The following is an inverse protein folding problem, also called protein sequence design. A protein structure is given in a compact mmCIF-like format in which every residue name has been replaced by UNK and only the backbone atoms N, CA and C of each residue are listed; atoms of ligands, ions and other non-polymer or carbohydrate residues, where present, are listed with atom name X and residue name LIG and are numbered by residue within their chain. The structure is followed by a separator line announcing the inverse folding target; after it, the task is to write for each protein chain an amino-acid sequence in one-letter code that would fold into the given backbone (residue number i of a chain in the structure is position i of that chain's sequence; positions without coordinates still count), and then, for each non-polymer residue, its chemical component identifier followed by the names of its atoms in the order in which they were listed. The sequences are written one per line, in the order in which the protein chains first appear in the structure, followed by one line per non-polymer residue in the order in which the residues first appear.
data_IF_208810468735
#
_entry.id   IF_208810468735
#
_cell.length_a   1.000
_cell.length_b   1.000
_cell.length_c   1.000
_cell.angle_alpha   90.00
_cell.angle_beta   90.00
_cell.angle_gamma   90.00
#
_symmetry.space_group_name_H-M   'P 1'
#
loop_
_entity.id
_entity.type
_entity.pdbx_description
1 polymer ?
#
# COMPACT_ATOMS: atom_id res chain seq x y z
N UNK A 1 -19.20 41.63 12.66
CA UNK A 1 -18.67 40.80 11.97
C UNK A 1 -17.42 39.77 12.65
N UNK A 2 -16.48 40.53 12.83
CA UNK A 2 -14.78 39.84 13.42
C UNK A 2 -15.42 39.26 15.05
N UNK A 3 -16.50 39.19 15.66
CA UNK A 3 -16.64 38.19 16.67
C UNK A 3 -16.53 36.63 16.58
N UNK A 4 -17.75 37.27 15.20
CA UNK A 4 -17.99 35.34 14.79
C UNK A 4 -17.02 34.66 14.18
N UNK A 5 -16.14 35.08 13.70
CA UNK A 5 -15.12 34.88 12.73
C UNK A 5 -14.29 34.43 14.02
N UNK A 6 -14.04 35.05 15.10
CA UNK A 6 -13.15 34.47 15.80
C UNK A 6 -13.60 33.56 17.08
N UNK A 7 -14.85 33.42 17.50
CA UNK A 7 -15.56 32.29 17.53
C UNK A 7 -15.41 31.04 16.58
N UNK A 8 -15.80 30.87 15.49
CA UNK A 8 -15.62 30.45 14.75
C UNK A 8 -14.05 29.46 14.29
N UNK A 9 -12.96 30.83 14.56
CA UNK A 9 -11.78 30.10 14.75
C UNK A 9 -11.18 29.49 15.85
N UNK A 10 -11.97 29.90 17.30
CA UNK A 10 -11.40 29.53 18.37
C UNK A 10 -12.56 28.16 18.18
N UNK A 11 -13.74 27.79 17.95
CA UNK A 11 -13.97 26.19 18.04
C UNK A 11 -13.33 25.05 16.55
N UNK A 12 -12.60 25.98 15.60
CA UNK A 12 -12.17 24.84 14.69
C UNK A 12 -11.16 24.74 15.25
N UNK A 13 -10.24 25.60 15.90
CA UNK A 13 -8.92 25.62 16.96
C UNK A 13 -8.96 24.28 18.20
N UNK A 14 -10.05 24.84 18.48
CA UNK A 14 -10.35 23.33 19.34
C UNK A 14 -10.80 21.90 19.14
N UNK A 15 -11.01 21.86 18.12
CA UNK A 15 -11.37 20.92 17.47
C UNK A 15 -10.64 20.31 16.47
N UNK A 16 -9.71 20.77 16.02
CA UNK A 16 -8.39 20.45 15.28
C UNK A 16 -7.37 20.24 16.63
N UNK A 17 -7.04 20.89 17.83
CA UNK A 17 -6.52 20.44 19.00
C UNK A 17 -7.27 18.50 19.50
N UNK A 18 -8.53 18.77 19.41
CA UNK A 18 -9.01 17.24 19.92
C UNK A 18 -8.77 16.47 18.74
N UNK A 19 -8.29 16.79 17.95
CA UNK A 19 -8.16 15.90 16.59
C UNK A 19 -6.34 15.38 16.61
N UNK A 20 -5.65 16.36 17.01
CA UNK A 20 -4.49 16.18 17.26
C UNK A 20 -3.91 15.30 18.33
N UNK A 21 -5.12 15.68 19.55
CA UNK A 21 -4.75 14.41 20.39
C UNK A 21 -5.20 12.88 20.37
N UNK A 22 -6.18 13.07 19.48
CA UNK A 22 -6.39 11.67 19.01
C UNK A 22 -5.27 11.35 17.84
N UNK A 23 -5.19 11.91 17.80
CA UNK A 23 -3.84 11.63 16.47
C UNK A 23 -2.86 12.10 16.40
N UNK A 24 -1.87 12.05 17.69
CA UNK A 24 -0.60 12.33 17.16
C UNK A 24 0.47 12.60 16.47
N UNK A 25 0.19 11.82 15.82
CA UNK A 25 0.90 11.74 14.26
C UNK A 25 0.08 12.98 13.30
N UNK A 26 -0.46 13.53 13.73
CA UNK A 26 -1.39 15.28 12.64
C UNK A 26 -0.65 16.24 12.97
N UNK A 27 0.29 16.37 13.99
CA UNK A 27 0.49 17.72 14.92
C UNK A 27 1.85 18.03 13.73
N UNK A 28 2.82 17.45 13.63
CA UNK A 28 4.24 17.24 13.22
C UNK A 28 3.81 17.71 11.42
N UNK A 29 4.40 18.84 10.96
CA UNK A 29 4.04 19.41 9.42
C UNK A 29 5.10 18.50 8.83
N UNK A 30 6.27 17.84 8.89
CA UNK A 30 6.97 16.46 7.96
C UNK A 30 5.56 15.00 8.19
N UNK A 31 4.97 15.04 9.23
CA UNK A 31 4.03 13.65 9.55
C UNK A 31 2.80 14.32 8.13
N UNK A 32 2.66 15.58 8.23
CA UNK A 32 1.54 15.93 7.82
C UNK A 32 1.43 16.04 5.69
N UNK A 33 2.60 16.02 5.11
CA UNK A 33 3.57 16.07 3.87
C UNK A 33 3.12 14.18 3.61
N UNK A 34 3.64 13.65 4.84
CA UNK A 34 3.59 12.26 4.69
C UNK A 34 2.05 11.79 4.74
N UNK A 35 1.30 12.03 5.45
CA UNK A 35 0.14 11.35 5.67
C UNK A 35 -0.78 11.35 4.35
N UNK A 36 -0.72 12.73 3.64
CA UNK A 36 -0.94 13.24 2.31
C UNK A 36 -0.34 12.20 0.98
N UNK A 37 0.85 11.89 1.02
CA UNK A 37 1.35 10.70 0.51
C UNK A 37 0.92 9.17 0.59
N UNK A 38 0.58 9.00 2.14
CA UNK A 38 0.30 7.52 2.62
C UNK A 38 -1.41 7.41 2.14
N UNK A 39 -2.38 8.53 1.70
CA UNK A 39 -4.01 8.63 1.20
C UNK A 39 -3.59 8.53 -0.13
N UNK A 40 -2.53 9.19 -0.84
CA UNK A 40 -2.71 9.51 -2.39
C UNK A 40 -2.51 7.77 -2.79
N UNK A 41 -1.49 7.04 -1.92
CA UNK A 41 -1.16 5.44 -2.11
C UNK A 41 -1.88 5.00 -2.36
N UNK A 42 -2.89 5.39 -1.05
CA UNK A 42 -4.19 4.38 -0.64
C UNK A 42 -5.04 4.33 -1.61
N UNK A 43 -5.14 5.46 -2.05
CA UNK A 43 -6.35 5.95 -3.29
C UNK A 43 -5.87 5.21 -4.47
N UNK A 44 -4.69 5.37 -5.06
CA UNK A 44 -4.12 4.89 -5.93
C UNK A 44 -4.82 3.58 -6.36
N UNK A 45 -4.28 2.44 -4.94
CA UNK A 45 -4.69 1.24 -5.07
C UNK A 45 -6.09 0.61 -5.08
N UNK A 46 -7.02 1.25 -4.09
CA UNK A 46 -8.64 1.38 -4.56
C UNK A 46 -9.25 1.67 -5.68
N UNK A 47 -8.76 3.18 -6.34
CA UNK A 47 -8.99 3.32 -7.74
C UNK A 47 -8.68 2.25 -8.95
N UNK A 48 -7.26 1.77 -8.80
CA UNK A 48 -6.92 0.54 -9.79
C UNK A 48 -7.50 -0.62 -9.71
N UNK A 49 -7.90 -1.09 -7.99
CA UNK A 49 -8.78 -2.34 -8.05
C UNK A 49 -10.07 -1.79 -8.32
N UNK A 50 -10.82 -0.63 -8.11
CA UNK A 50 -11.72 -0.71 -8.70
C UNK A 50 -11.88 -0.57 -9.90
N UNK A 51 -10.96 0.05 -10.93
CA UNK A 51 -11.22 -0.10 -12.51
C UNK A 51 -11.71 -1.52 -12.55
N UNK A 52 -10.27 -2.46 -12.62
CA UNK A 52 -10.40 -3.90 -12.77
C UNK A 52 -11.80 -4.52 -12.23
N UNK A 53 -12.14 -4.33 -11.34
CA UNK A 53 -13.02 -4.77 -10.91
C UNK A 53 -14.66 -4.24 -11.40
N UNK A 54 -14.91 -3.34 -11.71
CA UNK A 54 -16.47 -2.52 -11.90
C UNK A 54 -16.22 -2.41 -13.77
N UNK A 55 -14.88 -2.52 -14.51
CA UNK A 55 -15.17 -2.76 -15.81
C UNK A 55 -14.91 -3.34 -16.64
N UNK A 56 -13.93 -4.54 -16.04
CA UNK A 56 -13.71 -5.88 -16.77
C UNK A 56 -14.89 -6.99 -16.24
N UNK A 57 -15.65 -6.68 -17.19
CA UNK A 57 -17.06 -7.85 -17.47
C UNK A 57 -16.29 -9.03 -17.78
N UNK A 58 -15.22 -9.67 -18.36
CA UNK A 58 -14.45 -10.36 -17.84
C UNK A 58 -14.32 -11.32 -16.78
N UNK A 59 -13.59 -10.53 -15.58
CA UNK A 59 -13.17 -10.61 -14.39
C UNK A 59 -14.04 -10.69 -13.75
N UNK A 60 -15.38 -10.19 -14.01
CA UNK A 60 -16.77 -10.05 -13.44
C UNK A 60 -17.31 -11.55 -13.58
N UNK A 61 -17.56 -11.79 -14.85
CA UNK A 61 -18.09 -13.07 -14.82
C UNK A 61 -17.06 -13.98 -14.18
N UNK A 62 -15.83 -14.03 -14.61
CA UNK A 62 -14.85 -14.84 -13.65
C UNK A 62 -14.75 -14.97 -12.09
N UNK A 63 -15.48 -14.11 -11.40
CA UNK A 63 -15.69 -13.69 -9.95
C UNK A 63 -17.14 -14.45 -9.72
N UNK A 64 -17.78 -14.41 -10.90
CA UNK A 64 -19.02 -15.30 -10.43
C UNK A 64 -18.71 -16.74 -10.82
N UNK A 65 -17.68 -17.27 -11.76
CA UNK A 65 -17.44 -18.62 -11.49
C UNK A 65 -16.48 -19.28 -10.54
N UNK A 66 -15.57 -18.30 -10.36
CA UNK A 66 -15.03 -18.38 -9.23
C UNK A 66 -14.78 -17.74 -8.06
N UNK A 67 -15.59 -17.57 -7.63
CA UNK A 67 -15.61 -16.30 -6.18
C UNK A 67 -14.87 -16.36 -5.12
N UNK A 68 -13.99 -17.59 -5.13
CA UNK A 68 -12.72 -17.67 -3.99
C UNK A 68 -11.91 -16.80 -4.47
N UNK A 69 -11.37 -17.20 -5.90
CA UNK A 69 -9.93 -16.62 -6.56
C UNK A 69 -10.07 -14.89 -6.41
N UNK A 70 -11.29 -14.27 -6.50
CA UNK A 70 -11.42 -12.84 -6.67
C UNK A 70 -11.61 -12.62 -4.80
N UNK A 71 -12.45 -13.89 -4.03
CA UNK A 71 -12.18 -13.24 -2.45
C UNK A 71 -10.68 -13.70 -1.79
N UNK A 72 -10.17 -14.36 -2.10
CA UNK A 72 -8.95 -14.26 -1.88
C UNK A 72 -7.71 -13.29 -2.44
N UNK A 73 -7.87 -12.85 -3.41
CA UNK A 73 -7.24 -11.38 -3.62
C UNK A 73 -7.57 -10.18 -3.13
N UNK A 74 -8.96 -10.30 -2.70
CA UNK A 74 -9.40 -9.07 -1.75
C UNK A 74 -8.95 -9.20 -0.26
N UNK A 75 -8.97 -9.89 0.06
CA UNK A 75 -8.43 -10.98 1.35
C UNK A 75 -6.99 -10.33 1.54
N UNK A 76 -6.15 -10.72 0.44
CA UNK A 76 -4.96 -10.25 0.40
C UNK A 76 -4.56 -8.70 0.17
N UNK A 77 -5.22 -7.54 -0.39
CA UNK A 77 -5.54 -6.57 -0.79
C UNK A 77 -5.81 -5.91 0.96
N UNK A 78 -6.71 -6.01 1.32
CA UNK A 78 -7.64 -5.83 2.38
C UNK A 78 -5.83 -6.05 3.58
N UNK A 79 -5.43 -7.16 3.50
CA UNK A 79 -4.39 -7.64 4.72
C UNK A 79 -2.95 -6.51 4.67
N UNK A 80 -2.61 -6.81 3.23
CA UNK A 80 -1.43 -5.77 2.64
C UNK A 80 -1.53 -4.01 3.17
N UNK A 81 -3.28 -3.46 2.74
CA UNK A 81 -3.42 -2.22 3.41
C UNK A 81 -3.19 -2.36 5.19
N UNK A 82 -3.94 -3.11 5.82
CA UNK A 82 -4.08 -2.92 6.82
C UNK A 82 -2.58 -3.05 7.61
N UNK A 83 -1.57 -4.28 6.93
CA UNK A 83 0.10 -3.88 7.18
C UNK A 83 0.92 -2.98 6.92
N UNK A 84 0.61 -1.75 6.06
CA UNK A 84 0.49 -0.74 5.33
C UNK A 84 0.64 0.18 6.54
N UNK A 85 -0.92 0.33 7.04
CA UNK A 85 -1.21 1.14 8.70
C UNK A 85 -0.36 0.48 9.78
N UNK A 86 -0.18 -0.50 10.03
CA UNK A 86 0.48 -0.90 11.21
C UNK A 86 1.90 -0.61 11.01
N UNK A 87 2.51 -1.28 10.22
CA UNK A 87 4.19 -0.77 9.77
C UNK A 87 4.02 0.69 9.82
N UNK A 88 3.38 1.56 9.23
CA UNK A 88 4.01 3.33 9.20
C UNK A 88 3.64 4.02 10.62
N UNK A 89 2.26 2.57 11.12
CA UNK A 89 2.29 3.36 12.57
C UNK A 89 3.15 3.13 13.45
N UNK A 90 3.71 1.89 13.64
CA UNK A 90 4.86 1.21 14.77
C UNK A 90 6.30 2.18 14.50
N UNK A 91 6.44 2.40 15.78
CA UNK A 91 7.73 2.80 15.98
C UNK A 91 8.80 1.82 15.67
N UNK A 92 9.82 2.88 14.94
CA UNK A 92 10.96 2.42 14.69
C UNK A 92 12.34 1.91 15.58
N UNK A 93 11.74 2.22 16.89
CA UNK A 93 12.88 1.98 18.59
C UNK A 93 13.36 3.16 18.29
N UNK A 94 13.19 4.06 18.68
CA UNK A 94 14.31 5.30 18.99
C UNK A 94 14.83 5.29 20.29
N UNK A 95 16.17 5.75 20.17
CA UNK A 95 17.31 5.55 21.36
C UNK A 95 16.52 6.36 22.81
N UNK A 96 16.37 7.24 22.88
CA UNK A 96 15.28 7.75 23.68
C UNK A 96 14.36 7.08 24.28
N UNK A 97 12.99 6.18 23.39
CA UNK A 97 12.48 5.18 24.05
C UNK A 97 13.04 4.18 25.07
N UNK A 98 14.22 3.32 24.40
CA UNK A 98 15.45 2.61 24.62
C UNK A 98 15.91 2.64 25.91
N UNK A 99 16.12 4.53 26.20
CA UNK A 99 16.60 4.86 27.48
C UNK A 99 15.94 5.10 28.98
N UNK A 100 14.68 5.59 28.06
CA UNK A 100 13.57 5.58 28.94
C UNK A 100 12.91 4.41 29.58
N UNK A 101 12.84 3.45 29.01
CA UNK A 101 12.75 1.68 29.09
C UNK A 101 13.92 1.43 30.26
N UNK A 102 15.07 1.38 29.88
CA UNK A 102 16.12 1.08 30.87
C UNK A 102 16.24 1.37 32.34
N UNK A 103 15.79 3.04 31.86
CA UNK A 103 15.37 3.85 33.21
C UNK A 103 14.52 3.40 34.04
N UNK A 104 13.36 2.87 33.77
CA UNK A 104 12.15 2.60 34.11
C UNK A 104 12.42 1.00 35.32
N UNK A 105 13.28 0.33 34.20
CA UNK A 105 13.56 -0.98 34.83
C UNK A 105 14.44 -0.88 35.59
N UNK A 106 15.75 -0.04 35.90
CA UNK A 106 16.03 0.54 36.87
C UNK A 106 16.06 0.46 38.53
N UNK A 107 14.61 1.76 37.83
CA UNK A 107 13.70 2.40 39.25
C UNK A 107 13.48 0.92 39.90
N UNK A 108 12.51 0.64 39.02
CA UNK A 108 11.47 -0.71 39.51
C UNK A 108 12.51 -1.90 40.49
N UNK A 109 13.82 -2.06 39.67
CA UNK A 109 14.81 -2.88 40.50
C UNK A 109 15.40 -2.40 41.91
N UNK A 110 15.34 -1.15 41.84
CA UNK A 110 15.61 -0.34 43.23
C UNK A 110 14.86 -0.53 44.03
N UNK A 111 13.48 0.18 43.92
CA UNK A 111 12.45 -0.29 44.63
C UNK A 111 11.76 -1.42 44.88
N UNK A 112 12.21 -2.64 44.34
CA UNK A 112 12.26 -3.88 44.95
C UNK A 112 13.37 -4.23 45.42
N UNK A 113 14.61 -3.68 45.34
CA UNK A 113 15.81 -3.72 46.37
C UNK A 113 15.36 -3.37 47.96
N UNK A 114 14.60 -2.10 47.50
CA UNK A 114 14.37 -1.33 49.27
C UNK A 114 13.19 -2.17 49.90
N UNK A 115 12.58 -2.70 49.27
CA UNK A 115 10.79 -3.01 49.43
C UNK A 115 11.84 -4.64 50.55
N UNK A 116 12.58 -5.44 49.86
CA UNK A 116 12.75 -6.55 50.48
C UNK A 116 14.08 -6.43 51.35
N UNK A 117 14.34 -4.77 51.56
CA UNK A 117 15.24 -4.46 52.90
C UNK A 117 14.56 -3.81 54.45
N UNK A 118 13.11 -4.01 54.64
CA UNK A 118 12.29 -3.68 55.25
C UNK A 118 12.64 -4.45 56.44
N UNK A 119 13.30 -4.53 57.73
CA UNK A 119 12.60 -5.12 58.97
C UNK A 119 11.69 -4.81 59.48
N UNK A 120 11.05 -5.70 60.05
CA UNK A 120 10.16 -5.69 61.01
C UNK A 120 10.76 -5.29 62.18
N UNK A 121 10.30 -4.33 62.63
CA UNK A 121 10.55 -3.69 63.79
C UNK A 121 9.19 -2.95 64.15
N UNK A 122 8.52 -3.58 65.46
CA UNK A 122 7.45 -3.04 66.02
C UNK A 122 7.52 -1.31 66.91
N UNK A 123 6.55 -1.37 66.97
CA UNK A 123 5.98 0.14 68.03
C UNK A 123 6.49 1.60 68.10
N UNK A 124 5.91 2.48 68.31
CA UNK A 124 5.23 3.73 68.43
C UNK A 124 6.77 4.87 68.18
N UNK A 125 6.13 6.20 67.57
CA UNK A 125 6.31 7.64 68.14
C UNK A 125 6.31 8.33 67.20
N UNK A 126 4.87 9.34 66.66
CA UNK A 126 4.99 10.77 66.61
C UNK A 126 5.51 11.05 65.44
N UNK A 127 4.16 11.33 64.40
CA UNK A 127 4.32 12.45 63.09
C UNK A 127 5.17 13.57 63.35
N UNK A 128 6.51 13.98 62.28
CA UNK A 128 6.62 15.13 61.55
C UNK A 128 6.43 14.78 60.20
N UNK A 129 5.54 14.92 59.38
CA UNK A 129 5.55 15.25 57.89
C UNK A 129 6.34 16.72 57.72
N UNK A 130 7.57 16.93 56.99
CA UNK A 130 8.35 18.05 56.90
C UNK A 130 8.81 17.89 55.16
N UNK A 131 7.76 18.06 54.27
CA UNK A 131 7.63 18.35 52.83
C UNK A 131 8.70 19.22 52.12
N UNK A 132 9.76 18.56 52.01
CA UNK A 132 10.94 18.76 51.15
C UNK A 132 10.89 18.39 49.71
N UNK A 133 10.08 18.89 49.03
CA UNK A 133 10.32 19.20 47.90
C UNK A 133 11.20 20.48 46.73
N UNK A 134 12.33 19.89 46.71
CA UNK A 134 13.12 20.31 45.36
C UNK A 134 14.57 19.84 45.36
N UNK A 135 15.15 19.05 45.93
CA UNK A 135 16.37 18.95 45.30
C UNK A 135 16.64 17.63 44.55
N UNK A 136 15.61 16.43 45.08
CA UNK A 136 15.75 14.99 43.72
C UNK A 136 15.73 15.28 42.89
N UNK A 137 15.70 16.16 42.39
CA UNK A 137 15.02 16.29 40.25
C UNK A 137 16.37 16.06 39.64
N UNK A 138 17.05 17.35 40.32
CA UNK A 138 18.35 17.53 39.57
C UNK A 138 19.63 15.96 39.68
N UNK A 139 19.85 15.32 40.63
CA UNK A 139 20.29 14.56 40.99
C UNK A 139 19.95 13.62 40.25
N UNK A 140 18.69 12.98 40.18
CA UNK A 140 18.06 11.87 39.88
C UNK A 140 18.73 11.81 38.31
N UNK A 141 18.14 13.10 37.29
CA UNK A 141 18.58 13.35 36.43
C UNK A 141 20.48 13.26 35.68
N UNK A 142 21.36 13.37 36.25
CA UNK A 142 22.48 12.93 36.40
C UNK A 142 23.09 11.43 36.73
N UNK A 143 22.05 10.62 37.93
CA UNK A 143 22.55 9.01 37.62
C UNK A 143 21.59 8.69 36.50
N UNK A 144 20.63 9.06 35.44
CA UNK A 144 19.76 7.91 34.56
C UNK A 144 21.17 8.22 33.49
N UNK A 145 21.41 9.74 33.33
CA UNK A 145 22.22 9.89 32.21
C UNK A 145 23.75 8.42 32.42
N UNK A 146 24.09 8.51 33.51
CA UNK A 146 25.45 7.78 33.63
C UNK A 146 25.08 6.45 33.73
N UNK A 147 23.93 6.02 34.13
CA UNK A 147 23.72 4.37 33.44
C UNK A 147 23.83 3.83 32.46
N UNK A 148 22.83 4.83 31.71
CA UNK A 148 23.11 4.71 30.00
C UNK A 148 23.98 5.03 29.28
N UNK A 149 24.73 5.96 29.76
CA UNK A 149 26.22 6.39 28.93
C UNK A 149 27.11 5.20 29.47
N UNK A 150 27.28 4.25 30.98
CA UNK A 150 27.75 3.40 31.55
C UNK A 150 27.85 1.99 30.40
N UNK A 151 25.86 1.78 30.17
CA UNK A 151 25.49 0.48 29.03
C UNK A 151 25.73 0.51 27.70
N UNK A 152 25.72 2.09 27.46
CA UNK A 152 26.27 1.70 26.03
C UNK A 152 27.82 1.89 25.89
N UNK A 153 28.60 2.44 26.81
CA UNK A 153 30.31 1.92 26.41
C UNK A 153 30.56 1.01 26.74
N UNK A 154 29.82 0.09 27.39
CA UNK A 154 30.21 -1.10 28.03
C UNK A 154 29.82 -2.34 26.51
N UNK A 155 29.19 -1.97 25.60
CA UNK A 155 29.14 -1.94 24.30
C UNK A 155 30.16 -2.05 23.45
N UNK A 156 31.30 -1.43 23.80
CA UNK A 156 32.04 -0.82 23.06
C UNK A 156 33.81 -1.24 23.65
N UNK A 157 34.74 -1.39 22.07
CA UNK A 157 36.01 -1.71 22.92
C UNK A 157 36.62 -0.82 23.55
N UNK A 158 37.25 -1.23 24.95
CA UNK A 158 38.25 -0.20 25.88
C UNK A 158 38.92 0.37 25.33
N UNK A 159 38.46 1.73 25.69
CA UNK A 159 39.35 3.08 25.40
C UNK A 159 38.78 3.73 24.15
N UNK A 160 37.85 3.74 23.90
CA UNK A 160 36.67 4.36 23.08
C UNK A 160 36.12 5.00 24.00
N UNK A 161 36.57 6.61 22.91
CA UNK A 161 36.39 7.74 23.73
C UNK A 161 34.85 8.08 23.48
N UNK A 162 34.39 8.45 24.34
CA UNK A 162 32.80 8.69 24.53
C UNK A 162 31.99 9.72 23.65
N UNK A 163 32.92 10.71 22.96
CA UNK A 163 32.94 11.73 22.02
C UNK A 163 32.11 11.09 20.72
N UNK A 164 33.05 9.82 20.48
CA UNK A 164 32.91 8.73 18.97
C UNK A 164 31.72 8.42 18.99
N UNK A 165 31.06 7.92 20.48
CA UNK A 165 29.75 7.42 20.06
C UNK A 165 28.38 8.23 20.02
N UNK A 166 28.86 9.73 20.63
CA UNK A 166 27.94 10.66 21.19
C UNK A 166 27.03 10.81 19.25
N UNK A 167 25.62 11.17 19.54
CA UNK A 167 25.19 12.28 18.64
C UNK A 167 25.34 13.51 18.89
N UNK A 168 25.50 14.24 18.17
CA UNK A 168 26.06 15.93 17.91
C UNK A 168 24.83 16.28 18.15
N UNK A 169 23.57 16.05 17.20
CA UNK A 169 22.00 16.56 17.23
C UNK A 169 21.69 16.52 18.23
N UNK A 170 21.72 14.99 18.86
CA UNK A 170 20.38 14.47 19.78
C UNK A 170 21.45 14.86 21.31
N UNK A 171 22.45 14.74 21.33
CA UNK A 171 23.19 14.82 22.76
C UNK A 171 23.33 13.41 23.28
N UNK A 172 23.06 12.28 22.85
CA UNK A 172 22.85 11.22 23.38
C UNK A 172 23.95 10.12 22.78
N UNK A 173 24.05 9.19 23.81
CA UNK A 173 25.48 7.81 23.45
C UNK A 173 24.67 7.03 22.58
N UNK A 174 25.04 6.89 21.30
CA UNK A 174 24.76 6.04 20.67
C UNK A 174 25.06 4.33 20.38
N UNK A 175 24.10 3.71 21.03
CA UNK A 175 24.36 1.94 21.00
C UNK A 175 25.13 1.60 19.47
N UNK A 176 25.80 0.86 19.66
CA UNK A 176 26.13 0.37 18.43
C UNK A 176 24.79 -0.11 17.50
N UNK A 177 25.44 -0.07 16.00
CA UNK A 177 23.96 0.27 14.68
C UNK A 177 23.00 1.53 14.39
N UNK A 178 23.06 2.27 15.91
CA UNK A 178 22.33 3.30 16.50
C UNK A 178 22.87 4.35 15.29
N UNK A 179 21.79 4.88 14.46
CA UNK A 179 22.19 6.60 13.88
C UNK A 179 21.00 7.38 13.83
N UNK A 180 21.24 8.74 13.41
CA UNK A 180 20.47 10.14 13.82
C UNK A 180 19.78 9.79 12.50
N UNK A 181 18.78 9.78 11.96
CA UNK A 181 17.92 10.30 11.02
C UNK A 181 17.20 11.88 10.82
N UNK A 182 17.64 12.20 9.68
CA UNK A 182 17.64 14.24 9.93
C UNK A 182 15.96 14.35 9.52
N UNK A 183 15.39 13.32 8.67
CA UNK A 183 14.11 13.35 8.00
C UNK A 183 13.25 13.41 9.78
N UNK A 184 13.49 12.74 10.71
CA UNK A 184 12.58 12.02 11.70
C UNK A 184 13.51 13.43 12.77
N UNK A 185 14.76 13.76 12.88
CA UNK A 185 15.37 14.16 13.89
C UNK A 185 15.49 13.58 15.23
N UNK A 186 15.82 12.47 15.05
CA UNK A 186 16.05 11.32 16.28
C UNK A 186 16.62 10.23 16.13
N UNK A 187 17.26 9.80 17.23
CA UNK A 187 18.39 8.80 16.85
C UNK A 187 17.26 7.34 17.18
N UNK A 188 17.97 6.47 15.57
CA UNK A 188 16.68 4.82 16.15
C UNK A 188 17.99 3.83 15.83
N UNK A 189 17.48 3.23 16.33
CA UNK A 189 18.40 1.65 17.17
C UNK A 189 17.99 1.01 15.60
N UNK A 190 19.45 0.50 15.69
CA UNK A 190 19.70 -0.48 14.48
C UNK A 190 19.17 0.15 12.66
N UNK A 191 19.49 1.59 12.73
CA UNK A 191 18.97 2.01 11.47
C UNK A 191 19.13 1.68 10.61
N UNK A 192 18.10 1.36 9.67
CA UNK A 192 18.16 0.68 8.29
C UNK A 192 17.99 1.91 7.69
N UNK A 193 16.96 2.33 7.10
CA UNK A 193 16.76 3.97 6.47
C UNK A 193 15.52 4.62 6.75
N UNK A 194 15.05 5.60 6.30
CA UNK A 194 13.56 6.82 6.17
C UNK A 194 13.15 6.06 5.16
N UNK A 195 12.15 5.65 5.63
CA UNK A 195 11.00 5.47 4.11
C UNK A 195 10.07 6.51 4.37
N UNK A 196 10.56 7.06 2.95
CA UNK A 196 9.65 7.65 2.36
C UNK A 196 8.02 7.52 1.99
N UNK A 197 7.73 6.54 1.72
CA UNK A 197 6.75 5.62 1.52
C UNK A 197 5.59 5.77 2.48
N UNK A 198 6.55 5.03 3.74
CA UNK A 198 5.80 4.83 4.82
C UNK A 198 5.69 6.19 6.17
N UNK A 199 6.53 7.15 5.76
CA UNK A 199 6.59 8.48 6.12
C UNK A 199 7.02 8.43 7.82
N UNK A 200 8.32 7.46 7.92
CA UNK A 200 9.08 6.81 9.05
C UNK A 200 10.14 6.31 9.07
N UNK A 201 10.93 6.15 9.75
CA UNK A 201 11.97 5.24 9.62
C UNK A 201 11.86 3.75 9.84
N UNK A 202 12.98 3.11 9.25
CA UNK A 202 12.64 1.47 9.39
C UNK A 202 13.86 1.61 10.31
N UNK A 203 13.88 0.87 11.65
CA UNK A 203 14.70 -0.24 12.15
C UNK A 203 14.42 -1.16 13.35
N UNK A 204 15.16 -1.45 14.53
CA UNK A 204 15.01 -2.41 15.11
C UNK A 204 13.12 -2.71 15.62
N UNK A 205 12.69 -1.42 16.29
CA UNK A 205 11.02 -1.74 16.41
C UNK A 205 10.26 -2.43 15.18
N UNK A 206 10.31 -2.14 13.99
CA UNK A 206 9.68 -2.40 12.61
C UNK A 206 10.28 -2.83 11.88
N UNK A 207 11.37 -3.27 11.79
CA UNK A 207 11.99 -4.07 10.77
C UNK A 207 11.18 -5.16 10.24
N UNK A 208 11.38 -6.20 10.95
CA UNK A 208 9.96 -7.71 10.75
C UNK A 208 8.56 -7.30 10.09
N UNK A 209 8.00 -5.96 10.81
CA UNK A 209 6.87 -5.61 10.30
C UNK A 209 6.69 -4.99 9.15
N UNK A 210 7.87 -4.35 8.75
CA UNK A 210 8.35 -3.65 7.50
C UNK A 210 9.03 -5.22 6.12
N UNK A 211 9.28 -5.95 6.76
CA UNK A 211 9.90 -7.25 5.38
C UNK A 211 8.31 -7.99 5.32
N UNK A 212 7.32 -8.24 6.24
CA UNK A 212 6.19 -8.53 5.91
C UNK A 212 5.13 -7.86 4.90
N UNK A 213 5.35 -6.65 5.00
CA UNK A 213 4.63 -5.43 4.17
C UNK A 213 5.37 -5.51 3.29
N UNK A 214 6.66 -5.56 3.16
CA UNK A 214 6.71 -5.95 1.52
C UNK A 214 6.57 -7.27 0.70
N UNK A 215 7.16 -8.07 1.24
CA UNK A 215 6.56 -9.80 1.04
C UNK A 215 4.53 -8.84 0.61
N UNK A 216 3.92 -8.83 1.46
CA UNK A 216 2.29 -8.63 1.20
C UNK A 216 2.45 -7.88 0.03
N UNK A 217 2.66 -6.53 -0.13
CA UNK A 217 2.59 -5.84 -1.19
C UNK A 217 3.12 -6.45 -2.28
N UNK A 218 4.72 -6.79 -2.29
CA UNK A 218 5.05 -7.95 -4.06
C UNK A 218 3.96 -8.90 -4.51
N UNK A 219 3.73 -9.49 -3.41
CA UNK A 219 2.30 -10.64 -4.09
C UNK A 219 1.25 -10.06 -4.81
N UNK A 220 1.14 -8.89 -3.63
CA UNK A 220 -0.78 -8.14 -4.64
C UNK A 220 0.08 -7.45 -5.84
N UNK A 221 0.82 -6.85 -5.91
CA UNK A 221 1.54 -6.57 -6.93
C UNK A 221 1.29 -7.67 -8.37
N UNK A 222 1.80 -8.74 -7.65
CA UNK A 222 2.40 -9.67 -9.04
C UNK A 222 0.94 -10.08 -9.11
N UNK A 223 0.04 -10.42 -8.48
CA UNK A 223 -1.27 -10.50 -8.93
C UNK A 223 -2.21 -9.76 -9.65
N UNK A 224 -2.20 -8.47 -9.04
CA UNK A 224 -2.85 -7.11 -10.29
C UNK A 224 -2.07 -7.66 -11.24
N UNK A 225 -0.66 -7.80 -11.37
CA UNK A 225 0.15 -7.52 -13.03
C UNK A 225 -0.56 -8.96 -13.58
N UNK A 226 -0.78 -9.90 -13.46
CA UNK A 226 -1.43 -11.29 -13.89
C UNK A 226 -3.01 -10.91 -14.26
N UNK A 227 -3.28 -10.33 -13.57
CA UNK A 227 -4.75 -9.94 -14.03
C UNK A 227 -4.68 -9.14 -15.02
N UNK A 228 -3.94 -7.84 -15.18
CA UNK A 228 -4.26 -6.98 -15.94
C UNK A 228 -3.26 -7.51 -17.10
N UNK A 229 -2.14 -8.67 -17.28
CA UNK A 229 -1.90 -9.11 -18.56
C UNK A 229 -2.95 -10.26 -19.34
N UNK A 230 -4.02 -10.66 -18.01
CA UNK A 230 -4.71 -11.42 -18.53
C UNK A 230 -6.36 -10.42 -19.21
N UNK A 231 -6.43 -9.67 -19.01
CA UNK A 231 -7.32 -8.41 -19.10
C UNK A 231 -6.64 -8.10 -21.03
N UNK A 232 -5.52 -7.21 -20.70
CA UNK A 232 -4.97 -7.16 -22.08
C UNK A 232 -4.99 -8.38 -23.12
N UNK A 233 -4.87 -9.73 -23.02
CA UNK A 233 -4.85 -10.73 -23.77
C UNK A 233 -5.94 -10.79 -23.96
N UNK A 234 -7.41 -10.78 -23.12
CA UNK A 234 -8.44 -10.72 -23.75
C UNK A 234 -8.62 -9.93 -24.49
N UNK A 235 -8.51 -8.74 -24.33
CA UNK A 235 -9.38 -7.58 -25.24
C UNK A 235 -8.35 -7.92 -26.77
N UNK A 236 -7.01 -7.46 -26.73
CA UNK A 236 -6.31 -8.02 -27.97
C UNK A 236 -7.01 -9.23 -28.87
N UNK A 237 -7.19 -10.05 -27.99
CA UNK A 237 -7.60 -11.37 -28.48
C UNK A 237 -8.93 -11.44 -29.30
N UNK A 238 -9.97 -10.53 -28.80
CA UNK A 238 -11.27 -9.99 -29.50
C UNK A 238 -11.14 -8.82 -29.75
N UNK A 239 -9.99 -7.82 -29.70
CA UNK A 239 -10.28 -7.00 -31.02
C UNK A 239 -9.37 -7.81 -32.39
N UNK A 240 -8.47 -8.74 -32.18
CA UNK A 240 -8.19 -9.42 -33.52
C UNK A 240 -8.95 -10.16 -34.10
N UNK A 241 -10.11 -10.86 -33.17
CA UNK A 241 -10.93 -11.91 -33.69
C UNK A 241 -12.29 -10.88 -34.39
N UNK A 242 -12.45 -9.65 -33.81
CA UNK A 242 -13.30 -8.68 -34.78
C UNK A 242 -13.17 -8.37 -36.43
N UNK A 243 -11.70 -8.16 -36.47
CA UNK A 243 -10.85 -7.56 -37.26
C UNK A 243 -10.46 -9.43 -38.69
N UNK A 244 -10.48 -10.17 -37.70
CA UNK A 244 -10.24 -10.89 -38.43
C UNK A 244 -11.65 -12.01 -39.35
N UNK A 245 -12.75 -10.87 -38.18
CA UNK A 245 -14.21 -11.87 -39.02
C UNK A 245 -15.14 -10.55 -39.52
N UNK A 246 -14.04 -9.86 -40.00
CA UNK A 246 -14.79 -8.33 -40.43
C UNK A 246 -16.33 -8.19 -39.61
N UNK A 247 -16.29 -7.94 -38.22
CA UNK A 247 -17.58 -7.87 -37.53
C UNK A 247 -16.48 -6.46 -36.48
N UNK A 248 -17.85 -5.63 -36.15
CA UNK A 248 -17.82 -4.51 -34.97
C UNK A 248 -18.26 -5.10 -33.63
N UNK A 249 -17.69 -4.53 -32.87
CA UNK A 249 -18.40 -4.59 -31.50
C UNK A 249 -19.84 -4.58 -30.84
N UNK A 250 -20.13 -3.68 -31.71
CA UNK A 250 -21.40 -3.23 -31.82
C UNK A 250 -22.25 -4.99 -32.25
N UNK A 251 -21.94 -5.36 -33.79
CA UNK A 251 -22.58 -6.47 -33.94
C UNK A 251 -22.10 -7.79 -33.41
N UNK A 252 -21.21 -8.05 -32.53
CA UNK A 252 -20.63 -9.17 -31.76
C UNK A 252 -21.81 -8.57 -30.68
N UNK A 253 -21.92 -7.78 -30.03
CA UNK A 253 -22.63 -7.64 -28.15
C UNK A 253 -24.10 -7.51 -28.58
N UNK A 254 -24.75 -7.11 -29.82
CA UNK A 254 -26.69 -6.87 -29.90
C UNK A 254 -26.50 -7.87 -30.92
N UNK A 255 -25.65 -8.95 -31.61
CA UNK A 255 -25.97 -9.61 -32.66
C UNK A 255 -27.27 -9.81 -32.60
N UNK A 256 -28.42 -10.64 -31.60
CA UNK A 256 -29.35 -10.90 -31.49
C UNK A 256 -30.66 -9.78 -31.63
N UNK A 257 -30.05 -8.68 -31.84
CA UNK A 257 -31.19 -7.36 -31.66
C UNK A 257 -31.16 -6.70 -33.25
N UNK A 258 -29.84 -6.99 -33.77
CA UNK A 258 -29.60 -6.75 -35.39
C UNK A 258 -30.64 -7.31 -36.15
N UNK A 259 -31.15 -6.56 -37.21
CA UNK A 259 -32.21 -7.21 -37.60
C UNK A 259 -31.71 -8.16 -38.70
N UNK A 260 -30.66 -7.41 -39.62
CA UNK A 260 -29.73 -8.79 -40.77
C UNK A 260 -29.05 -9.86 -39.81
N UNK A 261 -28.79 -9.88 -38.82
CA UNK A 261 -28.17 -10.38 -37.80
C UNK A 261 -29.07 -11.69 -37.42
N UNK A 262 -30.20 -11.31 -36.85
CA UNK A 262 -31.28 -12.25 -36.30
C UNK A 262 -31.54 -13.50 -37.16
N UNK A 263 -31.26 -14.23 -36.64
CA UNK A 263 -31.61 -15.54 -37.13
C UNK A 263 -30.62 -16.51 -37.88
N UNK A 264 -29.18 -15.77 -38.07
CA UNK A 264 -27.91 -16.00 -39.01
C UNK A 264 -27.15 -17.19 -37.59
N UNK A 265 -26.49 -18.26 -38.30
CA UNK A 265 -25.69 -19.03 -37.52
C UNK A 265 -24.68 -18.48 -36.71
N UNK A 266 -24.25 -18.60 -35.51
CA UNK A 266 -23.09 -17.52 -34.53
C UNK A 266 -21.89 -17.70 -35.61
N UNK A 267 -21.58 -19.08 -35.72
CA UNK A 267 -20.22 -19.32 -36.64
C UNK A 267 -20.47 -18.83 -38.08
N UNK A 268 -21.51 -17.94 -38.55
CA UNK A 268 -21.20 -17.32 -39.84
C UNK A 268 -21.15 -15.65 -39.87
N UNK A 269 -20.00 -15.53 -40.74
CA UNK A 269 -19.71 -13.95 -40.39
C UNK A 269 -20.17 -13.42 -41.62
N UNK A 270 -21.19 -12.38 -42.05
CA UNK A 270 -22.16 -11.86 -43.16
C UNK A 270 -20.81 -11.30 -44.40
N UNK A 271 -20.09 -10.36 -43.36
CA UNK A 271 -19.55 -9.34 -44.02
C UNK A 271 -17.81 -9.77 -43.91
N UNK A 272 -17.20 -11.09 -43.82
CA UNK A 272 -16.14 -11.47 -43.93
C UNK A 272 -15.79 -11.69 -45.37
N UNK A 273 -14.58 -11.26 -45.75
CA UNK A 273 -14.22 -11.55 -47.19
C UNK A 273 -13.11 -12.67 -47.02
N UNK A 274 -12.68 -13.52 -46.13
CA UNK A 274 -11.95 -14.21 -45.43
C UNK A 274 -10.74 -13.54 -44.79
N UNK A 275 -9.78 -14.16 -43.93
CA UNK A 275 -8.50 -13.57 -43.45
C UNK A 275 -7.54 -12.39 -43.93
N UNK A 276 -6.66 -13.01 -44.98
CA UNK A 276 -6.20 -11.85 -45.60
C UNK A 276 -6.82 -10.99 -46.48
N UNK A 277 -8.17 -10.83 -46.77
CA UNK A 277 -8.73 -9.82 -47.38
C UNK A 277 -9.37 -8.79 -46.27
N UNK A 278 -9.59 -9.18 -44.81
CA UNK A 278 -10.07 -8.33 -43.95
C UNK A 278 -9.24 -7.59 -43.66
N UNK A 279 -7.85 -8.33 -43.32
CA UNK A 279 -6.90 -7.61 -42.45
C UNK A 279 -6.13 -6.45 -43.94
N UNK A 280 -6.01 -6.88 -45.26
CA UNK A 280 -6.20 -5.82 -45.95
C UNK A 280 -7.20 -4.73 -46.52
N UNK A 281 -8.27 -4.96 -46.04
CA UNK A 281 -9.35 -3.96 -45.55
C UNK A 281 -8.70 -2.83 -44.29
N UNK A 282 -8.93 -3.62 -43.44
CA UNK A 282 -8.21 -3.21 -42.54
C UNK A 282 -7.48 -1.70 -42.02
N UNK A 283 -6.37 -2.92 -41.99
CA UNK A 283 -5.12 -2.06 -42.24
C UNK A 283 -4.26 -1.43 -43.31
N UNK A 284 -4.62 -1.68 -44.26
CA UNK A 284 -4.13 -1.08 -46.28
C UNK A 284 -4.68 -0.46 -47.11
N UNK A 285 -6.35 -0.50 -46.78
CA UNK A 285 -7.12 0.20 -47.89
C UNK A 285 -7.22 1.95 -47.06
N UNK A 286 -6.16 2.65 -47.90
CA UNK A 286 -6.41 3.85 -47.88
C UNK A 286 -7.42 4.57 -49.11
N UNK A 287 -8.43 4.35 -48.70
CA UNK A 287 -9.84 4.43 -49.69
C UNK A 287 -10.94 5.48 -49.29
N UNK A 288 -11.65 6.15 -49.81
CA UNK A 288 -12.48 6.91 -49.36
C UNK A 288 -13.49 7.26 -48.04
N UNK A 289 -13.33 8.70 -47.34
CA UNK A 289 -14.26 8.74 -46.31
C UNK A 289 -15.18 7.58 -46.01
N UNK A 290 -16.01 7.42 -46.63
CA UNK A 290 -17.11 5.89 -46.52
C UNK A 290 -17.48 4.85 -47.84
N UNK A 291 -17.40 4.03 -47.34
CA UNK A 291 -17.66 2.45 -48.24
C UNK A 291 -19.05 2.15 -47.89
N UNK A 292 -20.20 1.88 -48.80
CA UNK A 292 -21.29 1.53 -48.32
C UNK A 292 -21.08 0.14 -48.97
N UNK A 293 -21.56 -1.07 -47.44
CA UNK A 293 -21.50 -2.47 -47.93
C UNK A 293 -22.46 -2.97 -47.91
N UNK A 294 -23.70 -3.29 -49.02
CA UNK A 294 -24.72 -4.54 -49.25
C UNK A 294 -24.63 -5.74 -48.24
N UNK A 295 -25.66 -5.93 -47.89
CA UNK A 295 -25.99 -6.90 -47.35
C UNK A 295 -25.77 -8.16 -48.35
N UNK A 296 -25.25 -9.60 -48.07
CA UNK A 296 -24.95 -11.06 -48.63
C UNK A 296 -26.65 -11.40 -48.83
N UNK A 297 -26.40 -11.61 -49.80
CA UNK A 297 -27.62 -12.47 -50.39
C UNK A 297 -27.60 -14.36 -49.54
N UNK A 298 -28.84 -14.33 -49.69
CA UNK A 298 -29.06 -16.28 -48.93
C UNK A 298 -28.02 -17.01 -49.19
N UNK A 299 -28.09 -17.02 -50.43
CA UNK A 299 -27.45 -18.15 -51.25
C UNK A 299 -25.51 -17.81 -50.67
N UNK A 300 -25.07 -16.73 -50.60
CA UNK A 300 -24.00 -16.59 -50.43
C UNK A 300 -23.67 -17.06 -48.87
N UNK A 301 -24.88 -16.50 -47.91
CA UNK A 301 -24.97 -17.01 -46.78
C UNK A 301 -24.85 -18.23 -46.12
N UNK A 302 -25.51 -19.45 -47.30
CA UNK A 302 -25.72 -20.27 -47.04
C UNK A 302 -24.33 -21.15 -47.35
N UNK A 303 -23.39 -20.62 -48.68
CA UNK A 303 -22.35 -21.03 -49.32
C UNK A 303 -20.69 -20.53 -47.81
N UNK A 304 -21.19 -19.82 -47.25
CA UNK A 304 -20.76 -18.97 -46.11
C UNK A 304 -20.79 -20.57 -44.72
N UNK A 305 -21.84 -20.75 -44.48
CA UNK A 305 -22.61 -21.89 -43.40
C UNK A 305 -21.86 -23.13 -43.23
N UNK A 306 -21.57 -23.31 -45.27
CA UNK A 306 -20.43 -24.88 -45.48
C UNK A 306 -19.28 -24.97 -44.99
N UNK A 307 -19.29 -26.39 -44.06
CA UNK A 307 -17.85 -26.56 -43.48
C UNK A 307 -16.99 -26.45 -44.56
N UNK A 308 -15.58 -26.03 -43.91
CA UNK A 308 -14.22 -26.30 -44.97
C UNK A 308 -14.15 -27.71 -45.04
N UNK A 309 -13.38 -27.40 -46.38
CA UNK A 309 -12.55 -28.66 -46.68
C UNK A 309 -11.32 -28.42 -47.41
N UNK A 310 -10.63 -29.60 -47.23
CA UNK A 310 -8.99 -29.40 -47.68
C UNK A 310 -8.96 -28.80 -48.96
N UNK A 311 -10.03 -29.03 -49.71
CA UNK A 311 -9.63 -28.04 -51.19
C UNK A 311 -9.99 -26.33 -51.07
N UNK A 312 -10.89 -26.00 -50.13
CA UNK A 312 -10.61 -24.68 -49.85
C UNK A 312 -9.44 -24.12 -49.08
N UNK A 313 -8.91 -24.91 -48.57
CA UNK A 313 -7.26 -24.54 -48.18
C UNK A 313 -6.34 -24.18 -49.40
N UNK A 314 -6.81 -24.94 -49.90
CA UNK A 314 -5.81 -24.59 -51.20
C UNK A 314 -6.32 -24.18 -52.82
N UNK A 315 -7.43 -23.52 -52.46
CA UNK A 315 -7.90 -22.84 -52.93
C UNK A 315 -8.31 -21.13 -52.28
N UNK A 316 -8.02 -21.00 -51.26
CA UNK A 316 -7.43 -19.84 -50.76
C UNK A 316 -8.89 -19.28 -50.27
N UNK A 317 -9.95 -19.97 -50.27
CA UNK A 317 -11.33 -20.03 -49.47
C UNK A 317 -11.54 -19.08 -48.17
N UNK A 318 -10.51 -19.17 -47.70
CA UNK A 318 -10.04 -18.88 -46.17
C UNK A 318 -9.82 -17.84 -46.12
N UNK A 319 -9.47 -17.19 -46.99
CA UNK A 319 -8.09 -15.93 -47.29
C UNK A 319 -8.70 -14.85 -48.12
#
# INVERSE_FOLDING_TARGET
MTMVVGLCRSLRDRALDRCFQCFPCLADPARRSSLGLKMALVMLHLIYAGILFLFDGDLIDKTKKEPWYTALYLLLFFATLVQYFVTSGSSPGYVLDAMRAVNETNVIYKKSSMASKQPASSKNGSLIVTVEESQSGRNFRGTISASWTKLVMDMYPPGTPVRTCTCSYCNVEQPPRAKHCHDCDKCVLQFDHHCVWLGTCVGQGNHCKFWWYICEETALCLWTGILYITYLKANISRACYLVLTNQTTYELVRRRRIPYLRGIPERVYPFSKGVCSNLYDFCCVRSSKYSLESLPSAQQLEEKSRPYTCLDVLTCRCC
#
